data_IF_648461570309
#
_entry.id   IF_648461570309
#
_cell.length_a   1.000
_cell.length_b   1.000
_cell.length_c   1.000
_cell.angle_alpha   90.00
_cell.angle_beta   90.00
_cell.angle_gamma   90.00
#
_symmetry.space_group_name_H-M   'P 1'
#
loop_
_entity.id
_entity.type
_entity.pdbx_description
1 polymer ?
#
# COMPACT_ATOMS: atom_id res chain seq x y z
N UNK A 1 -12.75 -11.65 -12.02
CA UNK A 1 -12.25 -13.16 -13.13
C UNK A 1 -11.36 -13.51 -13.04
N UNK A 2 -10.89 -14.82 -12.49
CA UNK A 2 -9.91 -15.93 -12.43
C UNK A 2 -9.13 -16.26 -13.77
N UNK A 3 -7.87 -15.32 -13.51
CA UNK A 3 -6.66 -16.40 -14.85
C UNK A 3 -6.59 -17.08 -14.77
N UNK A 4 -6.74 -18.73 -15.58
CA UNK A 4 -5.96 -19.44 -15.70
C UNK A 4 -4.32 -20.09 -16.15
N UNK A 5 -3.87 -21.21 -15.51
CA UNK A 5 -2.46 -21.65 -15.70
C UNK A 5 -1.56 -20.96 -14.88
N UNK A 6 -0.63 -20.87 -15.13
CA UNK A 6 0.89 -20.41 -14.19
C UNK A 6 1.40 -18.60 -14.74
N UNK A 7 0.86 -17.67 -13.85
CA UNK A 7 1.42 -16.28 -14.20
C UNK A 7 2.32 -16.03 -13.51
N UNK A 8 2.87 -14.82 -13.73
CA UNK A 8 3.77 -13.99 -13.16
C UNK A 8 3.82 -12.71 -13.22
N UNK A 9 4.33 -12.02 -12.14
CA UNK A 9 4.58 -10.31 -13.02
C UNK A 9 5.66 -10.54 -13.94
N UNK A 10 5.64 -8.90 -14.92
CA UNK A 10 6.88 -8.47 -15.63
C UNK A 10 6.67 -6.98 -15.32
N UNK A 11 7.55 -7.16 -14.60
CA UNK A 11 8.17 -5.31 -14.41
C UNK A 11 9.70 -5.36 -14.36
N UNK A 12 10.45 -4.12 -15.08
CA UNK A 12 11.64 -3.63 -15.14
C UNK A 12 11.69 -2.43 -14.23
N UNK A 13 12.66 -2.27 -13.81
CA UNK A 13 13.04 -0.84 -12.92
C UNK A 13 12.72 -0.85 -11.22
N UNK A 14 12.97 0.12 -10.67
CA UNK A 14 13.17 0.14 -9.31
C UNK A 14 11.48 -0.05 -8.68
N UNK A 15 11.42 -1.14 -7.58
CA UNK A 15 9.77 -1.92 -6.91
C UNK A 15 10.81 -1.53 -5.54
N UNK A 16 9.59 -0.96 -5.01
CA UNK A 16 9.40 -0.77 -3.38
C UNK A 16 8.24 -1.36 -3.00
N UNK A 17 8.02 -1.88 -1.81
CA UNK A 17 7.52 -2.77 -1.26
C UNK A 17 6.68 -1.60 0.08
N UNK A 18 5.75 -0.88 0.31
CA UNK A 18 5.85 0.10 1.53
C UNK A 18 4.58 -0.34 2.36
N UNK A 19 4.05 -1.17 3.37
CA UNK A 19 3.35 -1.56 4.51
C UNK A 19 2.99 -0.80 5.07
N UNK A 20 2.04 -0.15 5.06
CA UNK A 20 1.22 0.83 6.14
C UNK A 20 -0.04 0.10 6.93
N UNK A 21 0.44 0.24 7.97
CA UNK A 21 -1.32 0.02 8.63
C UNK A 21 -2.06 0.38 10.00
N UNK A 22 -2.99 0.17 10.13
CA UNK A 22 -3.56 0.83 11.43
C UNK A 22 -3.85 -0.26 12.82
N UNK A 23 -3.59 0.03 13.97
CA UNK A 23 -3.71 -1.19 15.01
C UNK A 23 -4.93 -0.46 15.53
N UNK A 24 -6.18 -1.16 15.97
CA UNK A 24 -6.58 -0.98 16.69
C UNK A 24 -6.93 -1.40 18.19
N UNK A 25 -6.45 -0.75 19.45
CA UNK A 25 -6.32 -1.02 20.49
C UNK A 25 -7.86 -0.88 21.44
N UNK A 26 -8.24 -0.38 20.94
CA UNK A 26 -9.41 0.27 21.88
C UNK A 26 -11.28 0.33 20.47
N UNK A 27 -11.17 -0.88 20.55
CA UNK A 27 -12.42 -1.57 19.70
C UNK A 27 -13.75 -0.39 20.03
N UNK A 28 -14.14 -0.30 21.68
CA UNK A 28 -15.34 0.77 21.52
C UNK A 28 -15.12 2.00 21.48
N UNK A 29 -14.00 3.00 21.11
CA UNK A 29 -13.09 3.99 20.86
C UNK A 29 -13.45 4.67 18.92
N UNK A 30 -14.68 4.12 18.48
CA UNK A 30 -15.03 4.58 17.31
C UNK A 30 -14.49 5.76 16.65
N UNK A 31 -14.96 6.76 17.66
CA UNK A 31 -14.25 8.18 17.47
C UNK A 31 -12.88 8.73 17.06
N UNK A 32 -12.32 7.65 17.62
CA UNK A 32 -10.83 7.88 17.73
C UNK A 32 -9.99 6.79 16.29
N UNK A 33 -9.95 5.69 16.14
CA UNK A 33 -9.96 4.86 14.79
C UNK A 33 -10.62 4.84 13.65
N UNK A 34 -11.71 5.39 13.46
CA UNK A 34 -12.42 5.48 12.67
C UNK A 34 -12.21 6.82 11.53
N UNK A 35 -11.98 7.77 11.99
CA UNK A 35 -10.95 8.85 11.46
C UNK A 35 -9.88 8.41 10.67
N UNK A 36 -8.95 7.83 11.54
CA UNK A 36 -7.69 6.99 10.91
C UNK A 36 -8.05 6.31 9.40
N UNK A 37 -8.96 5.45 9.93
CA UNK A 37 -9.15 4.41 8.73
C UNK A 37 -10.13 5.14 7.45
N UNK A 38 -10.50 6.01 7.62
CA UNK A 38 -11.15 6.82 6.65
C UNK A 38 -9.86 7.50 5.66
N UNK A 39 -8.92 8.08 5.97
CA UNK A 39 -7.83 8.64 6.05
C UNK A 39 -7.20 8.02 4.59
N UNK A 40 -7.09 6.96 4.77
CA UNK A 40 -6.45 6.34 3.85
C UNK A 40 -6.84 6.12 2.54
N UNK A 41 -7.94 5.44 1.89
CA UNK A 41 -8.86 5.32 1.02
C UNK A 41 -8.50 7.12 0.12
N UNK A 42 -8.26 7.89 0.40
CA UNK A 42 -8.23 9.48 0.32
C UNK A 42 -6.81 9.89 -0.21
N UNK A 43 -5.62 9.42 -0.20
CA UNK A 43 -4.79 9.20 0.09
C UNK A 43 -4.28 8.39 -1.71
N UNK A 44 -4.63 7.26 -1.42
CA UNK A 44 -4.39 5.96 -1.90
C UNK A 44 -5.53 6.64 -3.75
N UNK A 45 -6.45 7.58 -3.44
CA UNK A 45 -7.06 8.02 -4.29
C UNK A 45 -6.56 9.06 -5.34
N UNK A 46 -5.86 10.04 -4.12
CA UNK A 46 -5.32 10.60 -5.18
C UNK A 46 -3.42 10.08 -5.89
N UNK A 47 -3.26 9.00 -4.93
CA UNK A 47 -2.21 8.98 -5.63
C UNK A 47 -2.73 8.34 -7.20
N UNK A 48 -3.87 7.65 -7.13
CA UNK A 48 -4.50 6.80 -8.22
C UNK A 48 -4.41 7.98 -9.70
N UNK A 49 -5.07 9.33 -9.62
CA UNK A 49 -5.30 9.86 -10.45
C UNK A 49 -4.00 11.25 -10.75
N UNK A 50 -3.16 11.01 -10.15
CA UNK A 50 -1.79 11.55 -10.52
C UNK A 50 -1.36 10.80 -11.38
N UNK A 51 -1.05 10.47 -12.58
CA UNK A 51 -0.19 10.01 -13.99
C UNK A 51 1.39 9.70 -13.40
N UNK A 52 1.91 10.43 -12.68
CA UNK A 52 3.32 10.67 -11.86
C UNK A 52 3.86 10.38 -10.66
N UNK A 53 2.38 9.56 -10.02
CA UNK A 53 2.31 9.76 -8.33
C UNK A 53 4.02 8.36 -7.79
N UNK A 54 4.33 7.82 -8.93
CA UNK A 54 4.53 6.81 -8.48
C UNK A 54 4.67 5.10 -8.16
N UNK A 55 3.12 5.60 -7.73
CA UNK A 55 2.35 4.12 -6.90
C UNK A 55 1.50 3.46 -8.37
N UNK A 56 2.55 2.26 -8.29
CA UNK A 56 2.13 1.17 -9.13
C UNK A 56 0.76 0.67 -8.92
N UNK A 57 0.16 0.19 -7.33
CA UNK A 57 -0.59 -0.31 -6.95
C UNK A 57 -0.67 -0.58 -5.90
N UNK A 58 -1.74 -0.88 -4.90
CA UNK A 58 -2.27 -1.31 -3.51
C UNK A 58 -3.19 -2.46 -3.52
N UNK A 59 -2.98 -3.10 -2.26
CA UNK A 59 -4.02 -3.86 -1.70
C UNK A 59 -4.25 -4.06 -0.28
N UNK A 60 -5.86 -3.65 0.21
CA UNK A 60 -5.96 -3.77 1.46
C UNK A 60 -5.97 -5.64 2.03
N UNK A 61 -5.29 -5.47 2.94
CA UNK A 61 -5.14 -6.97 3.74
C UNK A 61 -5.42 -6.52 5.23
N UNK A 62 -5.88 -7.45 6.30
CA UNK A 62 -6.87 -7.52 6.92
C UNK A 62 -5.48 -8.60 8.18
N UNK A 63 -5.22 -8.17 9.09
CA UNK A 63 -4.51 -8.70 10.18
C UNK A 63 -5.58 -9.10 11.46
N UNK A 64 -6.09 -9.54 11.40
CA UNK A 64 -7.69 -9.58 12.30
C UNK A 64 -8.61 -8.59 11.99
N UNK A 65 -8.60 -7.27 12.83
CA UNK A 65 -9.11 -5.76 12.98
C UNK A 65 -8.37 -4.94 12.44
N UNK A 66 -6.88 -5.27 12.33
CA UNK A 66 -6.12 -4.34 11.67
C UNK A 66 -5.86 -4.13 10.93
N UNK A 67 -6.38 -3.62 9.63
CA UNK A 67 -5.89 -3.13 8.35
C UNK A 67 -4.55 -2.66 8.09
N UNK A 68 -4.06 -3.30 7.38
CA UNK A 68 -2.93 -3.30 6.36
C UNK A 68 -2.98 -2.77 4.64
N UNK A 69 -2.60 -2.10 4.63
CA UNK A 69 -2.11 -1.66 2.62
C UNK A 69 -0.85 -2.28 2.48
N UNK A 70 -0.96 -2.87 1.49
CA UNK A 70 0.70 -3.18 1.03
C UNK A 70 0.40 -2.19 -0.28
N UNK A 71 1.23 -1.52 -0.65
CA UNK A 71 1.68 -0.65 -2.07
C UNK A 71 2.88 -1.12 -2.63
N UNK A 72 2.94 -0.87 -3.38
CA UNK A 72 4.12 -1.22 -4.69
C UNK A 72 4.05 0.03 -5.70
N UNK A 73 5.31 0.45 -5.48
CA UNK A 73 6.10 1.75 -6.00
C UNK A 73 7.19 1.09 -7.47
N UNK A 74 7.01 2.70 -7.93
CA UNK A 74 8.13 2.44 -9.17
C UNK A 74 9.45 3.09 -8.75
N UNK A 75 9.21 3.83 -7.24
CA UNK A 75 10.39 4.55 -6.89
C UNK A 75 10.38 4.87 -5.86
N UNK A 76 11.52 5.29 -4.94
CA UNK A 76 11.56 5.23 -3.05
C UNK A 76 11.45 6.81 -3.03
N UNK A 77 12.11 7.65 -4.06
CA UNK A 77 12.15 8.72 -3.70
C UNK A 77 10.62 9.60 -4.30
N UNK A 78 10.13 9.55 -5.26
CA UNK A 78 8.48 9.18 -5.29
C UNK A 78 7.81 9.08 -3.94
N UNK A 79 7.96 7.96 -3.40
CA UNK A 79 7.36 7.87 -2.30
C UNK A 79 7.45 8.42 -1.19
N UNK A 80 8.75 9.60 -0.85
CA UNK A 80 9.35 9.96 0.48
C UNK A 80 9.19 11.59 -0.36
N UNK A 81 8.94 11.76 -1.33
CA UNK A 81 8.45 13.21 -1.87
C UNK A 81 6.97 13.54 -1.43
N UNK A 82 6.03 12.27 -1.74
CA UNK A 82 4.56 12.03 -1.64
C UNK A 82 4.67 12.41 -0.08
N UNK A 83 4.86 11.45 0.72
CA UNK A 83 4.96 11.26 2.32
C UNK A 83 5.53 12.67 2.92
N UNK A 84 6.23 13.61 2.28
CA UNK A 84 6.69 14.96 2.77
C UNK A 84 6.37 16.08 1.94
N UNK A 85 5.17 16.11 1.19
CA UNK A 85 4.52 17.25 0.50
C UNK A 85 3.71 17.89 1.70
N UNK A 86 3.90 19.09 1.75
CA UNK A 86 3.19 19.82 2.66
C UNK A 86 1.30 19.81 2.41
N UNK A 87 0.90 19.70 0.42
CA UNK A 87 0.24 19.84 0.30
C UNK A 87 -0.87 18.14 -0.55
N UNK A 88 0.02 16.79 -0.10
CA UNK A 88 -0.52 16.05 -0.21
C UNK A 88 -1.30 15.75 1.03
N UNK A 89 -2.57 14.40 0.55
CA UNK A 89 -3.65 13.99 1.58
C UNK A 89 -2.48 13.32 2.96
N UNK A 90 -1.49 12.98 2.87
CA UNK A 90 -0.67 12.55 3.73
C UNK A 90 -0.48 13.38 4.87
N UNK A 91 0.30 15.07 4.69
CA UNK A 91 0.18 15.62 5.84
C UNK A 91 -1.23 16.00 6.17
N UNK A 92 -2.27 16.26 6.39
CA UNK A 92 -3.31 16.96 7.32
C UNK A 92 -4.12 15.18 7.62
N UNK A 93 -3.79 14.44 7.21
CA UNK A 93 -3.88 12.85 8.05
C UNK A 93 -3.03 12.69 9.01
N UNK A 94 -1.71 12.67 8.73
CA UNK A 94 -0.55 12.39 9.69
C UNK A 94 -0.98 13.83 10.69
N UNK A 95 -1.11 14.70 10.29
CA UNK A 95 -1.40 16.25 11.99
C UNK A 95 -2.88 15.68 12.31
N UNK A 96 -3.47 15.31 11.97
CA UNK A 96 -5.00 14.91 12.15
C UNK A 96 -4.86 13.73 12.79
N UNK A 97 -3.98 12.84 12.92
CA UNK A 97 -3.56 11.47 13.66
C UNK A 97 -2.88 12.07 14.93
N UNK A 98 -1.64 13.20 14.73
CA UNK A 98 -1.15 13.37 16.00
C UNK A 98 -1.87 14.03 16.99
N UNK A 99 -2.91 14.87 16.17
CA UNK A 99 -3.90 15.51 17.42
C UNK A 99 -4.21 14.35 18.24
N UNK A 100 -4.85 13.59 17.58
CA UNK A 100 -5.58 12.13 18.44
C UNK A 100 -5.01 11.62 19.44
N UNK A 101 -3.70 11.33 18.75
CA UNK A 101 -2.55 10.88 19.53
C UNK A 101 -2.24 11.54 20.76
N UNK A 102 -2.28 12.43 20.80
CA UNK A 102 -1.59 13.29 22.21
C UNK A 102 -2.98 13.27 23.11
N UNK A 103 -4.18 13.23 22.78
CA UNK A 103 -5.66 13.17 23.67
C UNK A 103 -5.82 12.24 23.84
N UNK A 104 -5.35 11.03 23.24
CA UNK A 104 -5.79 9.52 23.33
C UNK A 104 -4.90 8.02 23.34
N UNK A 105 -3.09 8.23 23.75
CA UNK A 105 -2.43 7.83 23.31
C UNK A 105 -2.32 6.39 23.12
N UNK A 106 -3.51 5.70 23.10
CA UNK A 106 -3.26 3.93 23.23
C UNK A 106 -4.49 3.59 22.68
N UNK A 107 -5.56 4.28 22.33
CA UNK A 107 -6.32 3.59 21.26
C UNK A 107 -6.59 3.30 19.71
N UNK A 108 -5.28 3.69 19.10
CA UNK A 108 -5.07 3.45 17.77
C UNK A 108 -3.69 3.86 17.49
N UNK A 109 -3.04 2.87 17.18
CA UNK A 109 -1.51 2.63 16.34
C UNK A 109 -1.38 2.60 14.87
N UNK A 110 -0.69 3.58 14.58
CA UNK A 110 -0.28 3.62 13.29
C UNK A 110 1.27 3.14 13.09
N UNK A 111 1.74 2.13 11.75
CA UNK A 111 2.99 1.38 11.80
C UNK A 111 3.11 1.54 10.03
N UNK A 112 4.62 1.47 9.61
CA UNK A 112 5.10 1.39 8.10
C UNK A 112 6.22 0.95 8.23
N UNK A 113 6.53 -0.37 6.95
CA UNK A 113 7.89 -0.60 6.59
C UNK A 113 7.80 -0.06 5.08
N UNK A 114 9.00 -0.34 4.69
CA UNK A 114 9.56 0.26 3.49
C UNK A 114 10.94 -0.67 3.05
N UNK A 115 10.73 -1.50 1.88
CA UNK A 115 11.58 -2.38 1.34
C UNK A 115 11.54 -1.75 -0.07
N UNK A 116 13.26 -1.42 -0.22
CA UNK A 116 13.43 -1.26 -1.42
C UNK A 116 13.93 -2.84 -2.07
N UNK A 117 12.95 -3.36 -2.94
CA UNK A 117 13.28 -4.74 -3.74
C UNK A 117 14.44 -4.70 -4.61
N UNK A 118 15.39 -5.84 -4.41
CA UNK A 118 16.52 -5.72 -5.76
C UNK A 118 15.66 -6.91 -6.74
N UNK A 119 15.12 -7.69 -5.70
CA UNK A 119 14.58 -8.86 -6.64
C UNK A 119 13.19 -9.36 -6.26
N UNK A 120 12.13 -9.50 -7.02
CA UNK A 120 10.71 -10.19 -6.83
C UNK A 120 10.54 -11.26 -8.05
N UNK A 121 10.16 -12.18 -7.07
CA UNK A 121 9.78 -13.65 -7.81
C UNK A 121 8.19 -13.38 -7.38
N UNK A 122 6.83 -13.69 -7.98
CA UNK A 122 5.46 -14.28 -7.67
C UNK A 122 5.57 -15.14 -9.22
N UNK A 123 4.17 -16.16 -7.93
CA UNK A 123 3.77 -16.94 -9.11
C UNK A 123 2.37 -17.16 -8.82
N UNK A 124 1.96 -17.09 -10.08
CA UNK A 124 -0.09 -17.07 -9.53
C UNK A 124 -0.25 -18.47 -10.27
N UNK A 125 -1.41 -19.06 -9.66
CA UNK A 125 -1.66 -20.43 -10.38
C UNK A 125 -3.11 -20.17 -10.11
N UNK A 126 -4.15 -20.02 -11.63
CA UNK A 126 -5.49 -19.90 -11.25
C UNK A 126 -6.47 -19.00 -10.37
N UNK A 127 -5.59 -18.24 -10.11
CA UNK A 127 -6.08 -17.21 -9.12
C UNK A 127 -6.62 -16.07 -10.36
N UNK A 128 -7.75 -14.86 -9.21
CA UNK A 128 -7.69 -13.48 -9.83
C UNK A 128 -6.48 -13.07 -10.05
N UNK A 129 -6.09 -11.56 -10.37
CA UNK A 129 -4.91 -10.90 -10.70
C UNK A 129 -4.98 -10.33 -9.24
N UNK A 130 -3.75 -10.63 -8.27
CA UNK A 130 -3.62 -10.27 -6.77
C UNK A 130 -2.38 -9.76 -7.26
N UNK A 131 -1.35 -8.79 -5.76
CA UNK A 131 -0.71 -8.50 -5.41
C UNK A 131 0.20 -7.69 -6.77
N UNK A 132 1.54 -7.66 -6.77
CA UNK A 132 2.38 -7.18 -8.12
C UNK A 132 1.86 -7.32 -9.29
N UNK A 133 1.49 -8.51 -9.82
CA UNK A 133 0.84 -8.73 -11.11
C UNK A 133 -0.49 -8.43 -11.21
N UNK A 134 -1.48 -7.75 -10.26
CA UNK A 134 -2.30 -6.70 -10.82
C UNK A 134 -1.80 -5.30 -11.10
N UNK A 135 -0.98 -5.14 -10.18
CA UNK A 135 0.09 -3.73 -10.09
C UNK A 135 1.06 -3.70 -11.50
N UNK A 136 0.90 -4.56 -12.33
CA UNK A 136 2.12 -4.84 -12.97
C UNK A 136 1.60 -5.54 -14.57
N UNK A 137 2.33 -5.72 -15.39
CA UNK A 137 2.14 -6.80 -16.36
C UNK A 137 1.66 -7.83 -15.61
N UNK A 138 0.63 -8.96 -16.09
CA UNK A 138 1.02 -10.05 -15.99
C UNK A 138 0.99 -11.15 -16.97
N UNK A 139 2.37 -11.97 -16.98
CA UNK A 139 2.66 -13.08 -17.91
C UNK A 139 2.53 -14.57 -17.54
N UNK A 140 2.69 -15.41 -18.83
CA UNK A 140 2.78 -16.71 -18.26
C UNK A 140 4.15 -16.83 -17.60
N UNK A 141 4.37 -17.90 -16.89
CA UNK A 141 6.05 -18.44 -16.06
C UNK A 141 6.63 -18.69 -17.33
N UNK A 142 6.10 -18.97 -18.23
CA UNK A 142 7.01 -19.56 -19.60
C UNK A 142 7.58 -18.41 -20.86
N UNK A 143 7.11 -17.43 -20.53
CA UNK A 143 7.28 -16.27 -21.32
C UNK A 143 8.74 -14.90 -20.48
N UNK A 144 8.37 -15.44 -19.27
CA UNK A 144 9.50 -14.32 -18.54
C UNK A 144 10.79 -14.64 -18.74
N UNK A 145 11.43 -13.36 -19.39
CA UNK A 145 12.83 -13.51 -19.49
C UNK A 145 13.47 -13.73 -18.07
N UNK A 146 14.81 -14.72 -18.43
CA UNK A 146 15.50 -15.27 -17.33
C UNK A 146 16.36 -14.24 -17.08
N UNK A 147 16.25 -13.65 -15.64
CA UNK A 147 16.96 -12.18 -15.40
C UNK A 147 18.66 -12.98 -15.35
#
# INVERSE_FOLDING_TARGET
MVVSGRMTHHYDGELVVFLIGMTINKFWRPDLWLPVLRAMPTMLRELGEAEDSGLLGHRLMLEGPHPTVVQYWNSLEKLYEYAAAPHAGHWPAWKAFNRRAVRAADAVGIWHETYLSRYAETVYVNTPRLGLGRCTELVPVADKPRA
#
